data_IF_880559096169
#
_entry.id   IF_880559096169
#
_cell.length_a   1.000
_cell.length_b   1.000
_cell.length_c   1.000
_cell.angle_alpha   90.00
_cell.angle_beta   90.00
_cell.angle_gamma   90.00
#
_symmetry.space_group_name_H-M   'P 1'
#
loop_
_entity.id
_entity.type
_entity.pdbx_description
1 polymer ?
#
# COMPACT_ATOMS: atom_id res chain seq x y z
N UNK A 1 3.21 21.93 21.17
CA UNK A 1 3.95 21.58 19.70
C UNK A 1 3.87 21.05 18.53
N UNK A 2 2.63 20.14 17.91
CA UNK A 2 2.13 20.06 17.45
C UNK A 2 1.60 20.88 16.58
N UNK A 3 0.42 21.51 16.90
CA UNK A 3 0.31 22.96 16.22
C UNK A 3 0.82 23.41 15.95
N UNK A 4 1.92 23.82 16.48
CA UNK A 4 3.32 25.11 15.75
C UNK A 4 3.85 24.14 14.75
N UNK A 5 4.54 22.82 14.53
CA UNK A 5 5.15 21.81 13.46
C UNK A 5 4.39 22.36 12.19
N UNK A 6 2.55 22.22 13.04
CA UNK A 6 1.45 22.10 11.60
C UNK A 6 1.10 23.20 10.86
N UNK A 7 1.50 24.37 11.79
CA UNK A 7 1.29 25.80 10.77
C UNK A 7 2.88 26.07 10.40
N UNK A 8 3.89 25.50 10.85
CA UNK A 8 5.08 25.60 9.94
C UNK A 8 5.41 25.35 8.35
N UNK A 9 4.66 23.74 8.98
CA UNK A 9 4.28 22.66 7.29
C UNK A 9 3.20 23.74 6.70
N UNK A 10 2.79 24.52 7.00
CA UNK A 10 1.34 24.26 5.96
C UNK A 10 2.21 26.19 5.40
N UNK A 11 3.01 26.89 5.73
CA UNK A 11 3.20 28.10 6.11
C UNK A 11 4.35 27.91 4.97
N UNK A 12 5.38 26.90 5.19
CA UNK A 12 6.32 26.38 4.21
C UNK A 12 5.45 25.52 2.89
N UNK A 13 4.18 25.36 2.88
CA UNK A 13 3.93 24.94 1.55
C UNK A 13 3.02 25.76 1.02
N UNK A 14 2.63 26.95 1.71
CA UNK A 14 1.96 28.17 1.15
C UNK A 14 3.00 29.26 0.50
N UNK A 15 4.26 28.95 0.77
CA UNK A 15 5.71 29.81 0.44
C UNK A 15 6.00 28.86 -1.05
N UNK A 16 5.58 27.92 -1.74
CA UNK A 16 6.26 27.16 -2.70
C UNK A 16 7.17 26.12 -2.32
N UNK A 17 7.63 25.53 -0.89
CA UNK A 17 7.81 24.53 -0.69
C UNK A 17 7.44 23.15 -0.56
N UNK A 18 8.30 22.39 -1.09
CA UNK A 18 8.23 21.33 -1.55
C UNK A 18 8.26 19.77 -0.50
N UNK A 19 7.19 19.43 -0.71
CA UNK A 19 6.95 18.23 0.50
C UNK A 19 7.25 16.85 0.12
N UNK A 20 8.20 16.08 0.45
CA UNK A 20 8.63 14.76 0.28
C UNK A 20 8.13 13.98 1.06
N UNK A 21 7.43 12.99 1.03
CA UNK A 21 6.42 11.80 2.37
C UNK A 21 7.28 10.97 1.88
N UNK A 22 8.28 10.57 3.50
CA UNK A 22 8.29 8.69 3.87
C UNK A 22 7.76 8.24 4.14
N UNK A 23 7.33 7.20 4.00
CA UNK A 23 6.39 6.14 4.66
C UNK A 23 7.40 4.71 5.22
N UNK A 24 7.70 4.31 6.34
CA UNK A 24 8.44 3.34 6.50
C UNK A 24 6.94 2.35 6.81
N UNK A 25 8.15 1.11 7.32
CA UNK A 25 6.89 -0.46 7.82
C UNK A 25 5.67 -0.21 6.62
N UNK A 26 4.56 -0.71 7.06
CA UNK A 26 3.35 -1.26 6.87
C UNK A 26 2.16 0.06 7.54
N UNK A 27 2.22 1.35 6.82
CA UNK A 27 1.17 2.28 7.32
C UNK A 27 -0.01 2.14 6.72
N UNK A 28 -0.13 1.32 5.47
CA UNK A 28 -1.29 1.34 4.43
C UNK A 28 -2.11 0.76 5.06
N UNK A 29 -1.46 -0.74 5.69
CA UNK A 29 -2.35 -1.35 6.69
C UNK A 29 -3.22 -0.95 7.33
N UNK A 30 -2.65 0.35 8.63
CA UNK A 30 -3.55 1.27 9.23
C UNK A 30 -4.12 2.84 8.50
N UNK A 31 -4.24 2.38 7.57
CA UNK A 31 -5.31 3.11 6.43
C UNK A 31 -4.58 4.55 6.18
N UNK A 32 -3.29 4.92 5.83
CA UNK A 32 -2.66 6.23 6.35
C UNK A 32 -3.52 6.96 4.88
N UNK A 33 -4.26 6.25 3.90
CA UNK A 33 -4.36 7.18 2.43
C UNK A 33 -5.60 7.80 3.27
N UNK A 34 -5.99 8.04 3.75
CA UNK A 34 -7.40 8.08 4.92
C UNK A 34 -7.04 10.11 4.67
N UNK A 35 -6.03 10.15 5.50
CA UNK A 35 -5.20 11.63 5.67
C UNK A 35 -4.61 11.69 4.42
N UNK A 36 -3.66 11.19 3.69
CA UNK A 36 -2.49 11.36 3.00
C UNK A 36 -3.13 11.02 1.32
N UNK A 37 -4.21 10.78 0.75
CA UNK A 37 -4.99 11.19 -0.08
C UNK A 37 -5.23 12.38 -0.35
N UNK A 38 -5.90 12.73 0.29
CA UNK A 38 -6.33 14.22 0.40
C UNK A 38 -5.54 15.40 0.40
N UNK A 39 -4.75 15.04 1.08
CA UNK A 39 -2.98 15.70 0.79
C UNK A 39 -2.81 15.66 -0.40
N UNK A 40 -2.42 14.59 -1.20
CA UNK A 40 -1.88 14.72 -2.22
C UNK A 40 -2.58 15.11 -3.51
N UNK A 41 -4.43 14.73 -3.52
CA UNK A 41 -5.52 15.59 -4.18
C UNK A 41 -5.41 17.31 -4.08
N UNK A 42 -5.38 17.52 -2.91
CA UNK A 42 -4.44 19.27 -2.61
C UNK A 42 -3.34 19.39 -3.50
N UNK A 43 -2.57 18.75 -4.07
CA UNK A 43 -1.29 19.37 -4.37
C UNK A 43 -0.39 19.51 -3.54
N UNK A 44 -0.28 19.14 -2.05
CA UNK A 44 0.76 19.14 -1.08
C UNK A 44 1.58 18.67 -1.21
N UNK A 45 1.75 17.28 -1.33
CA UNK A 45 2.96 16.60 -1.93
C UNK A 45 3.48 16.45 -3.11
N UNK A 46 4.91 15.81 -3.17
CA UNK A 46 5.86 16.39 -4.47
C UNK A 46 5.97 15.01 -4.36
N UNK A 47 6.55 14.46 -3.48
CA UNK A 47 7.13 12.88 -3.90
C UNK A 47 6.70 12.12 -2.53
N UNK A 48 6.81 11.25 -3.09
CA UNK A 48 6.65 9.54 -1.90
C UNK A 48 8.17 8.92 -2.05
N UNK A 49 8.20 9.16 -1.01
CA UNK A 49 9.93 7.30 -0.67
C UNK A 49 8.49 6.82 0.28
N UNK A 50 8.63 5.21 0.21
CA UNK A 50 8.04 4.48 0.55
C UNK A 50 8.63 2.87 0.34
N UNK A 51 8.04 1.86 1.66
CA UNK A 51 8.39 0.74 1.26
C UNK A 51 7.52 -0.11 0.57
N UNK A 52 7.39 -1.51 0.34
CA UNK A 52 7.04 -1.97 -0.99
C UNK A 52 6.01 -2.26 -0.14
N UNK A 53 6.34 -3.06 1.22
CA UNK A 53 4.68 -3.36 2.12
C UNK A 53 3.92 -1.98 1.92
N UNK A 54 4.14 -0.96 1.87
CA UNK A 54 3.41 0.34 1.85
C UNK A 54 2.50 0.53 0.83
N UNK A 55 3.01 0.10 -0.10
CA UNK A 55 2.82 0.14 -1.99
C UNK A 55 2.02 -0.71 -1.85
N UNK A 56 2.11 -1.80 -1.29
CA UNK A 56 1.43 -3.33 -1.92
C UNK A 56 0.12 -2.98 -1.24
N UNK A 57 -0.22 -2.65 0.31
CA UNK A 57 -0.85 -3.18 1.27
C UNK A 57 -2.12 -1.99 0.61
N UNK A 58 -2.05 -0.96 0.24
CA UNK A 58 -2.69 -0.14 -0.39
C UNK A 58 -3.76 -0.46 -1.23
N UNK A 59 -2.80 -1.32 -2.50
CA UNK A 59 -3.53 -2.02 -3.23
C UNK A 59 -4.49 -3.32 -2.55
N UNK A 60 -3.73 -4.31 -1.75
CA UNK A 60 -4.50 -5.27 -0.83
C UNK A 60 -5.91 -5.17 -0.39
N UNK A 61 -6.01 -3.16 0.34
CA UNK A 61 -7.50 -2.82 0.96
C UNK A 61 -7.94 -1.98 -0.31
N UNK A 62 -7.24 -1.90 -1.39
CA UNK A 62 -8.50 -1.28 -2.49
C UNK A 62 -9.35 -2.86 -3.03
N UNK A 63 -8.81 -4.03 -3.02
CA UNK A 63 -9.25 -5.21 -3.59
C UNK A 63 -9.71 -5.85 -2.26
N UNK A 64 -9.71 -6.23 -1.15
CA UNK A 64 -10.08 -6.90 -0.43
C UNK A 64 -10.35 -6.41 1.19
N UNK A 65 -10.35 -5.09 1.14
CA UNK A 65 -10.50 -4.57 2.31
C UNK A 65 -11.72 -4.89 3.21
N UNK A 66 -13.19 -5.16 2.24
CA UNK A 66 -13.89 -5.47 2.96
C UNK A 66 -13.82 -6.32 4.15
N UNK A 67 -13.01 -7.61 3.21
CA UNK A 67 -12.69 -8.96 3.82
C UNK A 67 -11.54 -9.11 4.97
N UNK A 68 -10.82 -7.82 5.82
CA UNK A 68 -9.93 -7.67 6.29
C UNK A 68 -10.74 -8.02 7.86
N UNK A 69 -10.27 -8.47 8.86
CA UNK A 69 -10.33 -9.34 10.50
C UNK A 69 -9.80 -7.94 10.51
N UNK A 70 -10.59 -7.62 12.05
CA UNK A 70 -9.47 -6.93 12.94
C UNK A 70 -9.87 -7.83 14.47
N UNK A 71 -8.53 -8.10 14.95
CA UNK A 71 -8.30 -8.91 15.91
C UNK A 71 -8.04 -7.80 17.18
N UNK A 72 -8.67 -7.21 18.08
CA UNK A 72 -8.77 -6.55 19.36
C UNK A 72 -7.82 -6.98 20.51
N UNK A 73 -7.61 -8.28 20.53
CA UNK A 73 -6.75 -8.73 21.35
C UNK A 73 -5.50 -9.15 21.14
N UNK A 74 -5.13 -8.79 19.83
CA UNK A 74 -3.78 -9.16 19.20
C UNK A 74 -2.80 -9.45 20.05
N UNK A 75 -2.28 -8.51 21.60
CA UNK A 75 -1.44 -9.20 22.24
C UNK A 75 -1.30 -10.13 23.32
N UNK A 76 -2.42 -10.53 22.84
CA UNK A 76 -2.67 -11.86 23.56
C UNK A 76 -2.55 -13.14 22.97
N UNK A 77 -2.77 -12.96 21.39
CA UNK A 77 -2.81 -13.90 21.31
C UNK A 77 -1.36 -14.91 21.48
N UNK A 78 -1.58 -16.35 20.99
CA UNK A 78 -0.65 -17.36 21.32
C UNK A 78 -0.55 -18.08 19.71
N UNK A 79 0.60 -19.18 19.70
CA UNK A 79 1.18 -19.62 18.50
C UNK A 79 -0.26 -20.09 17.90
N UNK A 80 -0.95 -20.67 18.49
CA UNK A 80 -1.89 -21.64 18.13
C UNK A 80 -3.36 -20.50 17.37
N UNK A 81 -3.47 -19.32 18.02
CA UNK A 81 -4.17 -18.74 17.76
C UNK A 81 -3.91 -17.75 16.07
N UNK A 82 -2.82 -18.21 16.31
CA UNK A 82 -2.12 -18.05 14.63
C UNK A 82 -2.03 -18.70 13.85
N UNK A 83 -1.93 -19.90 14.24
CA UNK A 83 -1.49 -21.22 13.15
C UNK A 83 -3.77 -21.32 12.78
N UNK A 84 -4.47 -21.10 13.83
CA UNK A 84 -6.01 -21.16 13.03
C UNK A 84 -6.03 -20.00 12.27
N UNK A 85 -5.79 -18.44 12.48
CA UNK A 85 -5.58 -17.82 11.47
C UNK A 85 -5.47 -18.06 10.13
N UNK A 86 -4.32 -18.58 9.78
CA UNK A 86 -3.48 -18.88 8.96
C UNK A 86 -3.89 -20.33 8.32
N UNK A 87 -5.09 -21.21 8.84
CA UNK A 87 -5.17 -22.52 8.40
C UNK A 87 -6.67 -22.27 7.80
N UNK A 88 -7.50 -20.65 8.44
CA UNK A 88 -8.51 -19.83 7.64
C UNK A 88 -8.18 -19.00 6.82
N UNK A 89 -7.19 -18.84 6.03
CA UNK A 89 -6.24 -18.28 5.25
C UNK A 89 -6.12 -17.21 5.63
N UNK A 90 -5.56 -16.61 6.89
CA UNK A 90 -5.77 -14.68 7.00
C UNK A 90 -4.17 -14.66 7.64
N UNK A 91 -4.14 -14.10 7.17
CA UNK A 91 -2.40 -13.45 7.36
C UNK A 91 -2.54 -12.08 8.06
N UNK A 92 -2.08 -12.46 9.54
CA UNK A 92 -2.27 -10.93 10.82
C UNK A 92 -0.72 -10.08 10.58
N UNK A 93 -1.27 -9.17 10.30
CA UNK A 93 -0.31 -7.86 10.77
C UNK A 93 -0.65 -7.32 12.04
N UNK A 94 -0.08 -7.35 13.18
CA UNK A 94 -0.87 -6.98 14.41
C UNK A 94 -2.06 -7.38 14.87
N UNK A 95 -2.88 -5.99 14.49
CA UNK A 95 -4.33 -6.21 14.60
C UNK A 95 -5.56 -6.31 13.95
N UNK A 96 -4.65 -6.82 12.32
CA UNK A 96 -5.33 -6.34 11.31
C UNK A 96 -5.33 -7.67 10.54
N UNK A 97 -6.18 -8.53 9.99
CA UNK A 97 -5.89 -9.89 9.12
C UNK A 97 -6.20 -9.73 7.69
N UNK A 98 -5.44 -9.76 6.65
CA UNK A 98 -6.02 -10.00 5.41
C UNK A 98 -5.49 -11.49 5.03
N UNK A 99 -7.17 -11.60 4.31
CA UNK A 99 -7.35 -12.58 3.41
C UNK A 99 -6.09 -12.74 1.74
N UNK A 100 -5.11 -14.31 2.49
CA UNK A 100 -4.76 -15.00 1.89
C UNK A 100 -5.01 -14.83 -0.01
N UNK A 101 -6.30 -15.55 -0.25
CA UNK A 101 -6.82 -15.77 -1.56
C UNK A 101 -7.21 -14.33 -2.54
N UNK A 102 -8.18 -13.99 -1.74
CA UNK A 102 -8.73 -12.43 -1.91
C UNK A 102 -7.87 -10.87 -2.02
N UNK A 103 -7.07 -11.14 -1.36
CA UNK A 103 -5.17 -10.15 -1.59
C UNK A 103 -4.41 -10.57 -2.46
N UNK A 104 -3.44 -11.27 -1.75
CA UNK A 104 -2.28 -11.73 -2.02
C UNK A 104 -2.48 -12.24 -3.42
N UNK A 105 -3.09 -13.51 -3.64
CA UNK A 105 -3.62 -14.52 -4.15
C UNK A 105 -3.75 -13.79 -5.51
N UNK A 106 -4.93 -12.97 -5.60
CA UNK A 106 -5.91 -11.78 -6.47
C UNK A 106 -5.10 -11.33 -6.95
N UNK A 107 -4.10 -10.31 -6.44
CA UNK A 107 -2.81 -9.58 -6.94
C UNK A 107 -2.23 -10.10 -7.69
N UNK A 108 -1.44 -11.23 -6.91
CA UNK A 108 -0.15 -11.85 -8.15
C UNK A 108 -1.03 -12.52 -8.84
N UNK A 109 -1.92 -12.91 -9.22
CA UNK A 109 -2.28 -13.72 -10.43
C UNK A 109 -2.64 -12.41 -11.58
N UNK A 110 -2.73 -11.35 -10.87
CA UNK A 110 -3.12 -10.37 -11.77
C UNK A 110 -1.69 -9.83 -12.30
N UNK A 111 -0.84 -9.52 -11.65
CA UNK A 111 0.56 -8.69 -11.75
C UNK A 111 1.69 -10.50 -12.26
N UNK A 112 1.18 -11.42 -12.54
CA UNK A 112 2.09 -12.03 -13.13
C UNK A 112 1.70 -11.89 -15.09
N UNK A 113 0.91 -11.21 -15.31
CA UNK A 113 0.41 -10.80 -16.86
C UNK A 113 1.12 -9.83 -17.06
N UNK A 114 1.09 -8.61 -16.64
CA UNK A 114 1.53 -7.41 -16.44
C UNK A 114 2.96 -7.54 -16.15
N UNK A 115 3.80 -8.65 -15.46
CA UNK A 115 5.77 -8.57 -15.79
C UNK A 115 5.29 -9.26 -16.61
N UNK A 116 5.29 -9.76 -17.59
CA UNK A 116 5.57 -10.14 -18.70
C UNK A 116 5.41 -9.02 -20.01
N UNK A 117 4.87 -7.60 -19.82
CA UNK A 117 4.64 -6.84 -20.74
C UNK A 117 6.20 -6.16 -21.41
N UNK A 118 6.01 -5.51 -20.13
CA UNK A 118 7.63 -4.41 -20.55
C UNK A 118 8.00 -4.30 -18.91
N UNK A 119 9.24 -4.08 -19.00
CA UNK A 119 9.90 -3.62 -17.33
C UNK A 119 9.27 -2.19 -17.33
N UNK A 120 9.12 -2.05 -15.77
CA UNK A 120 8.31 -0.80 -15.29
C UNK A 120 8.63 -0.31 -13.52
N UNK A 121 8.74 0.33 -13.23
CA UNK A 121 8.99 0.63 -12.01
C UNK A 121 8.28 -0.30 -10.61
N UNK A 122 8.29 -0.47 -9.91
CA UNK A 122 7.38 -0.80 -8.99
C UNK A 122 5.84 -0.29 -8.64
N UNK A 123 6.23 0.58 -8.60
CA UNK A 123 4.79 1.45 -8.38
C UNK A 123 3.85 1.69 -10.17
N UNK A 124 4.71 1.59 -11.00
CA UNK A 124 4.12 1.64 -12.56
C UNK A 124 3.23 0.20 -12.92
N UNK A 125 3.79 -0.80 -12.15
CA UNK A 125 3.38 -2.17 -12.28
C UNK A 125 1.50 -2.12 -11.65
N UNK A 126 1.59 -1.23 -10.59
CA UNK A 126 0.30 -1.70 -10.02
C UNK A 126 -0.59 -0.54 -10.27
N UNK A 127 0.12 0.50 -10.77
CA UNK A 127 -0.72 1.69 -11.70
C UNK A 127 -1.33 0.58 -12.96
N UNK A 128 -0.87 -0.09 -13.48
CA UNK A 128 -1.42 -1.03 -14.79
C UNK A 128 -2.62 -2.06 -14.28
N UNK A 129 -2.09 -2.17 -12.53
CA UNK A 129 -3.03 -3.42 -12.24
C UNK A 129 -4.59 -2.20 -12.22
N UNK A 130 -4.23 -1.17 -11.52
CA UNK A 130 -5.11 -0.36 -11.02
C UNK A 130 -6.07 -0.06 -12.25
N UNK A 131 -5.23 0.06 -13.83
CA UNK A 131 -6.41 0.20 -15.01
C UNK A 131 -6.79 -0.60 -15.42
N UNK A 132 -6.76 -1.76 -14.77
CA UNK A 132 -7.44 -3.01 -14.73
C UNK A 132 -8.52 -3.95 -13.94
N UNK A 133 -8.59 -3.04 -12.92
CA UNK A 133 -9.37 -3.77 -12.21
C UNK A 133 -10.62 -2.84 -11.66
N UNK A 134 -11.99 -3.28 -11.46
CA UNK A 134 -13.08 -2.13 -11.03
C UNK A 134 -12.90 -1.63 -9.57
N UNK A 135 -12.80 -0.31 -9.55
CA UNK A 135 -12.59 0.41 -8.15
C UNK A 135 -13.85 0.66 -7.37
N UNK A 136 -14.01 0.09 -6.17
CA UNK A 136 -14.87 -0.16 -5.30
C UNK A 136 -14.91 1.54 -4.42
N UNK A 137 -15.75 1.64 -3.32
CA UNK A 137 -15.72 2.86 -2.53
C UNK A 137 -14.62 2.84 -2.18
N UNK A 138 -13.74 2.81 -1.66
CA UNK A 138 -12.15 2.67 -0.66
C UNK A 138 -11.27 3.73 -1.79
N UNK A 139 -11.86 3.32 -3.15
CA UNK A 139 -10.98 4.54 -3.97
C UNK A 139 -10.57 5.37 -3.41
N UNK A 140 -11.17 6.26 -2.74
CA UNK A 140 -11.17 7.89 -2.54
C UNK A 140 -10.40 7.54 -1.15
N UNK A 141 -9.82 6.62 -0.29
CA UNK A 141 -8.98 6.89 0.36
C UNK A 141 -7.60 6.04 0.24
N UNK A 142 -7.24 5.45 -1.29
CA UNK A 142 -6.21 5.33 -1.80
C UNK A 142 -4.86 6.16 -1.67
N UNK A 143 -3.83 6.29 -1.26
CA UNK A 143 -2.99 7.25 -1.80
C UNK A 143 -2.35 6.84 -2.91
N UNK A 144 -2.50 5.86 -3.10
CA UNK A 144 -1.50 5.27 -4.71
C UNK A 144 -2.51 5.69 -5.82
N UNK A 145 -3.96 5.75 -5.89
CA UNK A 145 -4.26 6.32 -6.96
C UNK A 145 -4.64 7.79 -6.60
N UNK A 146 -4.43 8.86 -5.47
CA UNK A 146 -4.51 9.76 -5.69
C UNK A 146 -2.94 10.38 -6.22
N UNK A 147 -1.38 9.07 -6.19
CA UNK A 147 -0.35 9.48 -6.29
C UNK A 147 -0.02 9.32 -7.82
N UNK A 148 -1.16 7.85 -8.57
CA UNK A 148 -1.06 8.08 -9.93
C UNK A 148 -2.04 9.07 -10.46
N UNK A 149 -3.04 9.84 -10.29
CA UNK A 149 -3.64 10.62 -10.65
C UNK A 149 -2.92 12.16 -10.65
N UNK A 150 -2.17 12.50 -9.80
CA UNK A 150 -1.42 13.58 -9.65
C UNK A 150 -0.30 13.55 -10.12
N UNK A 151 0.17 12.06 -11.00
CA UNK A 151 1.55 12.39 -11.54
C UNK A 151 2.90 12.32 -10.63
N UNK A 152 2.76 12.00 -9.23
CA UNK A 152 3.48 12.14 -7.92
C UNK A 152 4.82 11.04 -8.73
N UNK A 153 6.13 11.56 -8.10
CA UNK A 153 7.01 10.06 -8.49
C UNK A 153 7.16 9.67 -6.63
N UNK A 154 7.45 8.09 -6.98
CA UNK A 154 7.35 7.13 -5.96
C UNK A 154 8.74 6.60 -6.14
N UNK A 155 9.44 6.76 -5.26
CA UNK A 155 10.59 5.95 -4.68
C UNK A 155 10.26 4.71 -4.07
N UNK A 156 10.48 3.71 -4.17
CA UNK A 156 10.44 2.27 -3.40
C UNK A 156 11.92 1.16 -3.27
N UNK A 157 12.69 2.10 -2.34
CA UNK A 157 14.06 1.43 -2.29
C UNK A 157 13.52 0.29 -1.17
N UNK A 158 14.31 -1.06 -1.79
CA UNK A 158 14.21 -2.02 -1.02
C UNK A 158 12.61 -3.28 -1.26
N UNK A 159 12.29 -2.46 -2.59
CA UNK A 159 10.97 -2.91 -3.34
C UNK A 159 11.05 -4.90 -3.05
N UNK A 160 12.13 -5.65 -2.93
CA UNK A 160 12.91 -6.58 -3.41
C UNK A 160 11.66 -7.23 -1.63
N UNK A 161 12.10 -6.78 -0.54
CA UNK A 161 11.93 -6.80 0.75
C UNK A 161 10.21 -6.76 0.95
N UNK A 162 9.72 -7.03 -0.06
CA UNK A 162 7.98 -6.88 -0.09
C UNK A 162 7.62 -8.32 -0.46
N UNK A 163 6.26 -8.84 -0.01
CA UNK A 163 5.80 -9.77 -1.13
C UNK A 163 5.50 -9.51 -1.65
N UNK A 164 4.97 -8.49 -2.71
CA UNK A 164 4.85 -8.51 -4.46
C UNK A 164 6.39 -8.09 -4.98
N UNK A 165 7.40 -7.83 -4.47
CA UNK A 165 8.63 -7.97 -5.02
C UNK A 165 9.35 -9.61 -4.71
N UNK A 166 9.16 -9.95 -3.77
CA UNK A 166 9.51 -11.25 -2.99
C UNK A 166 8.60 -12.77 -4.36
N UNK A 167 7.47 -12.05 -4.78
CA UNK A 167 6.46 -12.42 -5.76
C UNK A 167 7.21 -12.34 -7.08
N UNK A 168 7.89 -11.41 -7.32
CA UNK A 168 8.45 -11.14 -8.49
C UNK A 168 9.60 -11.94 -9.14
N UNK A 169 10.41 -11.85 -7.75
CA UNK A 169 11.83 -12.44 -8.01
C UNK A 169 11.86 -14.17 -8.45
N UNK A 170 10.72 -14.57 -7.75
CA UNK A 170 10.25 -16.15 -7.43
C UNK A 170 9.60 -16.36 -9.06
N UNK A 171 8.73 -15.38 -9.73
CA UNK A 171 8.16 -15.75 -11.18
C UNK A 171 9.77 -15.74 -12.19
N UNK A 172 10.33 -14.45 -11.53
CA UNK A 172 11.58 -14.59 -12.73
C UNK A 172 12.42 -15.63 -12.71
N UNK A 173 12.92 -16.26 -11.23
CA UNK A 173 13.28 -18.14 -11.83
C UNK A 173 12.52 -18.86 -12.25
N UNK A 174 11.46 -18.91 -12.19
CA UNK A 174 10.50 -19.83 -12.79
C UNK A 174 10.81 -19.80 -15.04
N UNK A 175 10.81 -18.40 -14.80
CA UNK A 175 10.89 -18.42 -16.43
C UNK A 175 8.95 -17.74 -17.05
#
# INVERSE_FOLDING_TARGET
ELTRCTRSLIEFSDSGGKLVIALAGAMSTAQIGRSLAPAILAGRVHSISCTGANLEEDIFLLIAGDEYENVQSWRSQSAMDDLDLNLRGMKRVTDVCIPEDAAFRRVESMLLEIWKEEPRLPHEHLYALLDRIELGPRSENSWLLAAKKMNIPILVPGWEDSTLGNLFAAACVRG
#
